data_IF_389865160883
#
_entry.id   IF_389865160883
#
_cell.length_a   1.000
_cell.length_b   1.000
_cell.length_c   1.000
_cell.angle_alpha   90.00
_cell.angle_beta   90.00
_cell.angle_gamma   90.00
#
_symmetry.space_group_name_H-M   'P 1'
#
loop_
_entity.id
_entity.type
_entity.pdbx_description
1 polymer ?
#
# COMPACT_ATOMS: atom_id res chain seq x y z
N UNK A 1 35.16 8.37 -5.36
CA UNK A 1 34.12 7.50 -4.75
C UNK A 1 33.01 8.46 -4.90
N UNK A 2 32.23 7.35 -5.28
CA UNK A 2 30.50 7.10 -5.90
C UNK A 2 30.05 7.45 -4.13
N UNK A 3 29.49 8.80 -3.93
CA UNK A 3 28.45 8.89 -3.04
C UNK A 3 27.06 8.24 -2.88
N UNK A 4 26.46 7.73 -1.81
CA UNK A 4 25.44 6.89 -1.69
C UNK A 4 24.44 7.38 -0.87
N UNK A 5 22.80 7.99 -1.33
CA UNK A 5 22.51 7.74 0.13
C UNK A 5 22.13 7.06 1.00
N UNK A 6 21.48 7.72 2.27
CA UNK A 6 21.59 7.14 3.37
C UNK A 6 20.38 7.89 4.10
N UNK A 7 19.64 7.22 5.07
CA UNK A 7 18.67 7.48 5.92
C UNK A 7 19.19 8.00 7.44
N UNK A 8 19.79 9.25 7.90
CA UNK A 8 20.60 8.66 9.40
C UNK A 8 19.07 9.59 10.21
N UNK A 9 19.06 8.63 11.24
CA UNK A 9 17.82 8.88 12.10
C UNK A 9 18.76 9.08 13.59
N UNK A 10 17.97 10.20 14.31
CA UNK A 10 18.02 10.49 15.58
C UNK A 10 17.53 9.63 16.80
N UNK A 11 17.53 9.80 17.73
CA UNK A 11 16.73 9.41 18.80
C UNK A 11 15.20 10.40 18.81
N UNK A 12 14.42 9.86 19.41
CA UNK A 12 13.29 10.17 19.18
C UNK A 12 12.76 11.32 19.56
N UNK A 13 12.40 12.37 18.98
CA UNK A 13 12.50 13.83 19.66
C UNK A 13 13.79 14.64 19.39
N UNK A 14 14.93 14.28 18.36
CA UNK A 14 16.46 14.29 18.67
C UNK A 14 16.70 14.80 17.07
N UNK A 15 15.69 14.99 16.47
CA UNK A 15 15.94 15.60 14.67
C UNK A 15 16.64 16.88 14.94
N UNK A 16 16.75 17.63 15.50
CA UNK A 16 16.92 19.18 15.91
C UNK A 16 18.56 19.44 16.18
N UNK A 17 18.77 18.14 17.06
CA UNK A 17 20.53 17.78 17.34
C UNK A 17 20.88 17.13 16.58
N UNK A 18 20.37 16.00 15.44
CA UNK A 18 20.73 15.69 15.06
C UNK A 18 20.95 16.43 13.67
N UNK A 19 20.34 17.48 12.84
CA UNK A 19 20.63 18.58 12.06
C UNK A 19 21.60 19.33 12.23
N UNK A 20 21.95 19.79 13.45
CA UNK A 20 23.16 20.82 14.10
C UNK A 20 24.46 19.65 13.94
N UNK A 21 24.36 18.77 14.31
CA UNK A 21 25.58 18.03 14.03
C UNK A 21 25.94 17.69 12.63
N UNK A 22 24.88 17.51 11.98
CA UNK A 22 25.39 16.53 10.13
C UNK A 22 26.43 18.13 9.67
N UNK A 23 25.24 19.31 9.58
CA UNK A 23 25.74 20.29 9.45
C UNK A 23 27.23 21.10 9.79
N UNK A 24 27.47 20.92 11.19
CA UNK A 24 28.49 21.03 11.64
C UNK A 24 29.80 20.42 10.98
N UNK A 25 29.54 19.20 10.91
CA UNK A 25 29.95 18.02 9.65
C UNK A 25 30.43 18.01 8.62
N UNK A 26 29.99 19.19 8.07
CA UNK A 26 29.26 19.26 6.46
C UNK A 26 28.71 18.27 5.94
N UNK A 27 28.23 17.69 6.51
CA UNK A 27 27.45 16.36 5.68
C UNK A 27 26.10 16.85 4.72
N UNK A 28 26.40 16.32 3.64
CA UNK A 28 25.36 17.10 2.36
C UNK A 28 23.59 16.21 2.77
N UNK A 29 23.19 17.28 3.47
CA UNK A 29 21.38 16.64 3.52
C UNK A 29 20.54 17.18 2.10
N UNK A 30 19.96 16.18 2.02
CA UNK A 30 19.14 16.16 0.61
C UNK A 30 18.05 16.36 1.00
N UNK A 31 17.09 15.78 2.06
CA UNK A 31 16.22 15.89 2.48
C UNK A 31 15.99 15.90 3.58
N UNK A 32 15.11 16.13 4.82
CA UNK A 32 14.31 16.32 6.16
C UNK A 32 13.37 14.85 5.72
N UNK A 33 13.14 14.02 7.33
CA UNK A 33 11.63 12.95 6.99
C UNK A 33 11.63 13.58 8.23
N UNK A 34 10.43 14.48 8.92
CA UNK A 34 10.32 14.71 10.08
C UNK A 34 9.24 13.55 10.98
N UNK A 35 8.65 12.53 10.17
CA UNK A 35 7.85 11.87 10.71
C UNK A 35 8.56 10.92 11.50
N UNK A 36 10.18 10.54 10.98
CA UNK A 36 10.67 9.36 11.69
C UNK A 36 12.04 10.29 12.54
N UNK A 37 12.22 11.00 12.60
CA UNK A 37 13.46 11.83 13.13
C UNK A 37 14.39 12.05 12.45
N UNK A 38 14.51 12.07 10.78
CA UNK A 38 15.58 11.57 10.09
C UNK A 38 16.10 12.26 9.12
N UNK A 39 17.07 12.05 8.36
CA UNK A 39 17.49 12.79 6.99
C UNK A 39 18.01 12.35 6.08
N UNK A 40 17.53 12.43 4.67
CA UNK A 40 18.67 11.90 3.71
C UNK A 40 19.75 12.41 3.49
N UNK A 41 20.67 11.52 3.65
CA UNK A 41 22.04 12.09 3.21
C UNK A 41 23.04 11.47 2.56
N UNK A 42 23.79 12.11 1.64
CA UNK A 42 24.56 11.91 0.36
C UNK A 42 26.14 11.73 0.96
N UNK A 43 26.74 10.69 0.77
CA UNK A 43 28.10 10.17 1.42
C UNK A 43 28.46 9.33 1.21
N UNK A 44 30.14 9.26 0.98
CA UNK A 44 30.51 7.90 1.12
C UNK A 44 30.54 7.08 2.15
N UNK A 45 30.55 5.79 1.43
CA UNK A 45 30.29 4.80 2.53
C UNK A 45 31.27 4.57 2.91
N UNK A 46 32.78 5.17 3.36
CA UNK A 46 33.85 5.04 4.60
C UNK A 46 33.81 6.29 5.37
N UNK A 47 32.45 6.98 4.98
CA UNK A 47 32.02 8.09 6.44
C UNK A 47 31.00 7.34 7.01
N UNK A 48 30.72 6.68 6.86
CA UNK A 48 29.06 6.11 7.60
C UNK A 48 29.53 5.65 8.94
N UNK A 49 30.79 4.63 9.31
CA UNK A 49 30.84 4.83 10.62
C UNK A 49 31.19 5.66 11.49
N UNK A 50 31.46 7.39 10.69
CA UNK A 50 32.05 8.36 11.48
C UNK A 50 30.69 9.14 11.73
N UNK A 51 29.48 8.67 11.29
CA UNK A 51 28.49 8.57 11.61
C UNK A 51 27.58 7.98 13.15
N UNK A 52 28.00 7.24 12.88
CA UNK A 52 27.54 6.62 14.23
C UNK A 52 28.17 6.67 15.91
N UNK A 53 29.37 7.70 15.35
CA UNK A 53 30.02 8.43 16.53
C UNK A 53 29.49 9.72 16.87
N UNK A 54 28.01 9.95 16.83
CA UNK A 54 27.41 11.21 16.35
C UNK A 54 26.15 10.81 17.56
N UNK A 55 26.44 11.34 19.01
CA UNK A 55 25.63 11.03 19.92
C UNK A 55 24.13 11.60 19.89
N UNK A 56 23.96 12.30 18.95
CA UNK A 56 22.28 12.22 17.99
C UNK A 56 21.78 11.13 17.48
N UNK A 57 22.92 10.15 16.74
CA UNK A 57 22.48 9.39 15.47
C UNK A 57 22.41 7.62 16.23
N UNK A 58 20.69 7.54 16.39
CA UNK A 58 20.51 6.30 16.51
C UNK A 58 20.98 5.07 15.53
N UNK A 59 20.54 4.94 14.42
CA UNK A 59 20.42 4.39 13.46
C UNK A 59 21.11 5.34 11.99
N UNK A 60 21.71 4.18 11.16
CA UNK A 60 21.80 4.58 9.56
C UNK A 60 21.79 3.56 8.78
N UNK A 61 20.93 3.70 7.91
CA UNK A 61 20.69 2.60 7.14
C UNK A 61 20.60 3.18 5.62
N UNK A 62 20.74 2.27 4.16
CA UNK A 62 20.97 2.50 3.24
C UNK A 62 19.75 2.84 2.97
N UNK A 63 19.71 4.06 1.36
CA UNK A 63 18.54 4.25 0.81
C UNK A 63 18.19 3.46 -0.20
N UNK A 64 17.97 2.03 0.23
CA UNK A 64 17.54 1.16 -1.22
C UNK A 64 16.54 1.16 -1.73
N UNK A 65 16.53 0.48 -2.84
CA UNK A 65 15.46 0.69 -4.04
C UNK A 65 14.51 -0.85 -3.91
N UNK A 66 13.57 -0.18 -3.76
CA UNK A 66 12.30 -1.29 -3.65
C UNK A 66 11.30 -1.42 -5.30
N UNK A 67 10.20 -2.14 -5.19
CA UNK A 67 9.51 -2.54 -6.16
C UNK A 67 7.90 -2.84 -5.71
N UNK A 68 7.48 -2.22 -6.57
CA UNK A 68 5.81 -2.49 -6.69
C UNK A 68 5.91 -4.16 -6.83
N UNK A 69 5.00 -4.84 -6.25
CA UNK A 69 4.29 -6.16 -6.52
C UNK A 69 3.42 -7.17 -6.90
N UNK A 70 4.03 -7.01 -8.35
CA UNK A 70 2.69 -7.63 -9.37
C UNK A 70 3.18 -8.00 -10.62
N UNK A 71 2.38 -8.82 -11.39
CA UNK A 71 3.08 -9.30 -12.74
C UNK A 71 1.64 -9.34 -13.44
N UNK A 72 1.65 -8.77 -14.82
CA UNK A 72 1.13 -9.12 -16.27
C UNK A 72 1.08 -10.17 -16.31
N UNK A 73 -0.46 -10.71 -16.58
CA UNK A 73 -1.04 -12.02 -16.61
C UNK A 73 -1.67 -12.37 -18.28
N UNK A 74 -2.00 -10.81 -18.64
CA UNK A 74 -2.52 -11.02 -20.26
C UNK A 74 -3.44 -9.91 -20.56
N UNK A 75 -3.69 -9.86 -22.47
CA UNK A 75 -4.48 -8.87 -22.39
C UNK A 75 -5.10 -9.60 -22.19
N UNK A 76 -6.80 -8.56 -21.55
CA UNK A 76 -8.22 -8.98 -21.24
C UNK A 76 -8.63 -9.28 -22.45
N UNK A 77 -9.24 -10.26 -22.64
CA UNK A 77 -10.19 -10.48 -23.97
C UNK A 77 -11.35 -9.39 -22.83
N UNK A 78 -11.84 -8.63 -23.63
CA UNK A 78 -13.26 -7.69 -23.57
C UNK A 78 -14.46 -8.45 -23.04
N UNK A 79 -14.65 -9.34 -21.65
CA UNK A 79 -15.97 -9.82 -22.11
C UNK A 79 -16.72 -8.53 -21.73
N UNK A 80 -17.50 -7.89 -23.22
CA UNK A 80 -18.50 -7.22 -22.94
C UNK A 80 -19.84 -8.14 -21.73
N UNK A 81 -20.50 -6.75 -20.95
CA UNK A 81 -21.66 -7.44 -20.00
C UNK A 81 -21.14 -7.54 -18.71
N UNK A 82 -21.73 -6.32 -18.25
CA UNK A 82 -22.41 -6.41 -16.94
C UNK A 82 -21.88 -6.99 -15.67
N UNK A 83 -21.03 -7.58 -15.49
CA UNK A 83 -20.45 -8.25 -14.86
C UNK A 83 -19.44 -7.33 -13.73
N UNK A 84 -19.63 -7.45 -12.35
CA UNK A 84 -18.87 -6.75 -11.38
C UNK A 84 -17.36 -7.77 -11.36
N UNK A 85 -16.36 -7.72 -11.29
CA UNK A 85 -15.32 -8.63 -11.32
C UNK A 85 -15.43 -9.22 -10.40
N UNK A 86 -14.95 -10.66 -10.54
CA UNK A 86 -14.99 -11.61 -10.00
C UNK A 86 -14.80 -11.10 -8.50
N UNK A 87 -13.62 -10.86 -8.32
CA UNK A 87 -12.77 -10.56 -6.98
C UNK A 87 -13.64 -9.74 -5.87
N UNK A 88 -14.16 -8.85 -6.85
CA UNK A 88 -15.40 -7.50 -6.29
C UNK A 88 -16.75 -8.61 -5.73
N UNK A 89 -16.83 -9.80 -6.33
CA UNK A 89 -18.51 -10.26 -6.00
C UNK A 89 -17.95 -11.45 -4.69
N UNK A 90 -15.93 -11.97 -4.75
CA UNK A 90 -15.80 -12.99 -4.23
C UNK A 90 -16.23 -12.28 -2.30
N UNK A 91 -15.44 -11.44 -2.57
CA UNK A 91 -15.62 -10.69 -0.83
C UNK A 91 -17.12 -10.36 -0.33
N UNK A 92 -17.78 -10.74 -1.25
CA UNK A 92 -19.09 -10.02 -0.92
C UNK A 92 -19.54 -8.73 -1.01
N UNK A 93 -18.74 -7.53 -1.66
CA UNK A 93 -19.01 -6.39 -1.56
C UNK A 93 -20.40 -5.81 -2.20
N UNK A 94 -20.61 -6.22 -3.30
CA UNK A 94 -22.23 -5.88 -3.86
C UNK A 94 -23.52 -6.53 -2.99
N UNK A 95 -23.57 -7.08 -2.01
CA UNK A 95 -24.12 -7.45 -1.16
C UNK A 95 -24.43 -6.21 -0.12
N UNK A 96 -23.33 -5.24 0.30
CA UNK A 96 -23.57 -4.02 1.36
C UNK A 96 -23.46 -2.72 0.47
N UNK A 97 -23.84 -2.78 -0.70
CA UNK A 97 -23.77 -1.20 -1.43
C UNK A 97 -24.75 -0.76 -1.42
N UNK A 98 -26.13 -1.13 -1.01
CA UNK A 98 -27.19 0.05 -0.34
C UNK A 98 -26.97 -0.12 1.38
N UNK A 99 -26.24 -0.30 1.80
CA UNK A 99 -25.88 0.37 3.13
C UNK A 99 -24.28 1.31 3.16
N UNK A 100 -23.23 1.00 2.51
CA UNK A 100 -22.21 1.76 2.06
C UNK A 100 -21.66 1.33 0.85
N UNK A 101 -20.79 2.15 0.11
CA UNK A 101 -20.49 2.54 -1.41
C UNK A 101 -18.91 2.88 -1.03
N UNK A 102 -18.50 3.69 0.61
CA UNK A 102 -17.05 3.94 0.38
C UNK A 102 -16.93 5.73 0.85
N UNK A 103 -18.55 5.93 0.31
CA UNK A 103 -18.48 7.83 0.23
C UNK A 103 -17.78 8.10 1.52
N UNK A 104 -16.82 9.48 1.64
CA UNK A 104 -16.35 10.34 2.40
C UNK A 104 -15.24 9.45 3.12
N UNK A 105 -14.85 8.40 2.55
CA UNK A 105 -13.78 7.66 2.74
C UNK A 105 -12.30 7.84 1.75
N UNK A 106 -11.22 7.80 2.47
CA UNK A 106 -9.86 8.90 1.50
C UNK A 106 -9.12 7.58 1.80
N UNK A 107 -8.94 7.11 0.10
CA UNK A 107 -7.78 5.76 0.26
C UNK A 107 -6.40 6.54 -0.99
N UNK A 108 -5.52 6.00 0.26
CA UNK A 108 -4.16 6.65 -0.23
C UNK A 108 -4.05 5.53 -1.10
N UNK A 109 -3.06 5.60 -2.54
CA UNK A 109 -2.57 4.58 -3.23
C UNK A 109 -1.48 5.06 -3.09
N UNK A 110 0.23 4.43 -2.47
CA UNK A 110 1.22 4.40 -2.23
C UNK A 110 1.97 3.78 -3.46
N UNK A 111 1.36 4.13 -4.71
CA UNK A 111 2.34 3.75 -5.54
C UNK A 111 2.89 4.42 -6.71
N UNK A 112 2.85 4.23 -8.02
CA UNK A 112 2.92 4.20 -9.32
C UNK A 112 2.17 5.62 -10.05
N UNK A 113 1.30 6.22 -9.05
CA UNK A 113 0.32 7.05 -9.38
C UNK A 113 -1.29 6.46 -9.84
N UNK A 114 -1.77 7.21 -10.78
CA UNK A 114 -3.01 7.00 -10.63
C UNK A 114 -3.51 7.64 -12.31
N UNK A 115 -3.77 7.34 -13.36
CA UNK A 115 -4.71 7.93 -14.30
C UNK A 115 -5.12 8.74 -14.21
N UNK A 116 -5.24 9.66 -14.41
CA UNK A 116 -5.49 10.73 -13.53
C UNK A 116 -6.85 11.65 -14.50
N UNK A 117 -7.29 10.73 -15.63
CA UNK A 117 -8.11 11.14 -16.94
C UNK A 117 -8.82 9.66 -17.01
N UNK A 118 -8.96 8.56 -16.21
CA UNK A 118 -9.47 7.25 -15.91
C UNK A 118 -10.51 7.54 -16.42
N UNK A 119 -11.91 7.21 -17.09
CA UNK A 119 -13.40 7.55 -17.13
C UNK A 119 -13.36 6.98 -15.88
N UNK A 120 -13.60 5.38 -15.11
CA UNK A 120 -13.91 4.50 -14.34
C UNK A 120 -13.25 5.67 -13.09
N UNK A 121 -11.80 5.64 -12.73
CA UNK A 121 -11.67 6.92 -11.63
C UNK A 121 -11.61 7.88 -11.51
N UNK A 122 -12.00 8.70 -12.14
CA UNK A 122 -11.94 10.39 -12.54
C UNK A 122 -13.35 10.59 -11.26
N UNK A 123 -14.75 10.06 -11.15
CA UNK A 123 -15.49 10.64 -10.60
C UNK A 123 -14.76 10.44 -8.55
N UNK A 124 -14.46 9.59 -8.49
CA UNK A 124 -13.99 9.22 -7.05
C UNK A 124 -12.42 9.81 -6.69
N UNK A 125 -11.76 10.52 -7.95
CA UNK A 125 -10.31 11.17 -7.46
C UNK A 125 -10.22 12.27 -7.15
N UNK A 126 -9.37 12.29 -5.69
CA UNK A 126 -8.80 12.59 -5.06
C UNK A 126 -7.81 13.54 -5.12
N UNK A 127 -7.46 15.11 -4.63
CA UNK A 127 -6.03 15.11 -5.21
C UNK A 127 -5.12 14.69 -4.48
N UNK A 128 -3.73 14.77 -4.84
CA UNK A 128 -2.65 13.52 -4.11
C UNK A 128 -1.62 14.58 -4.56
N UNK A 129 -0.23 13.24 -4.29
CA UNK A 129 0.76 14.47 -4.64
C UNK A 129 2.13 13.24 -4.98
N UNK A 130 2.54 13.65 -5.84
CA UNK A 130 3.60 13.34 -6.33
C UNK A 130 5.10 13.25 -5.49
N UNK A 131 5.96 12.13 -4.71
CA UNK A 131 6.70 12.45 -4.30
C UNK A 131 8.06 12.62 -4.98
N UNK A 132 8.02 11.77 -5.64
CA UNK A 132 9.11 11.86 -6.83
C UNK A 132 9.35 13.52 -7.62
N UNK A 133 8.43 13.86 -8.18
CA UNK A 133 8.00 15.45 -8.48
C UNK A 133 7.19 16.43 -7.67
N UNK A 134 7.19 16.84 -6.69
CA UNK A 134 6.14 17.44 -6.48
C UNK A 134 5.64 18.25 -6.82
N UNK A 135 5.89 18.95 -8.21
CA UNK A 135 5.77 20.21 -9.54
C UNK A 135 5.23 19.67 -10.00
N UNK A 136 4.71 18.52 -10.08
CA UNK A 136 4.17 18.06 -10.85
C UNK A 136 3.04 16.89 -10.64
N UNK A 137 1.91 16.51 -11.89
CA UNK A 137 0.85 15.77 -10.92
C UNK A 137 1.07 14.26 -10.93
N UNK A 138 0.60 13.39 -9.87
CA UNK A 138 0.63 12.21 -9.60
C UNK A 138 0.07 11.03 -10.58
N UNK A 139 0.39 11.69 -11.50
CA UNK A 139 0.21 10.96 -12.76
C UNK A 139 0.47 9.10 -13.14
N UNK A 140 -0.02 8.12 -13.13
CA UNK A 140 0.70 6.87 -13.44
C UNK A 140 1.07 6.65 -15.01
N UNK A 141 2.57 6.63 -15.10
CA UNK A 141 3.75 6.30 -16.04
C UNK A 141 3.99 4.71 -16.16
N UNK A 142 3.51 3.83 -15.23
CA UNK A 142 3.62 2.04 -15.64
C UNK A 142 2.33 1.56 -15.17
N UNK A 143 1.20 2.04 -14.71
CA UNK A 143 -0.26 1.12 -14.80
C UNK A 143 -0.36 0.46 -13.88
N UNK A 144 0.70 0.55 -12.62
CA UNK A 144 0.69 -0.58 -11.73
C UNK A 144 -0.51 0.03 -10.64
N UNK A 145 -0.30 1.22 -10.65
CA UNK A 145 -1.28 2.12 -9.11
C UNK A 145 -2.28 2.14 -9.51
N UNK A 146 -2.67 2.27 -11.16
CA UNK A 146 -3.93 2.60 -11.45
C UNK A 146 -5.02 1.72 -11.72
N UNK A 147 -4.30 0.30 -11.86
CA UNK A 147 -4.74 -1.13 -11.42
C UNK A 147 -5.43 -1.29 -10.09
N UNK A 148 -4.43 -1.42 -9.33
CA UNK A 148 -4.87 -1.29 -7.80
C UNK A 148 -6.40 -0.30 -7.31
N UNK A 149 -6.05 0.96 -8.25
CA UNK A 149 -6.86 2.05 -7.51
C UNK A 149 -7.96 1.92 -7.95
N UNK A 150 -8.58 1.06 -9.16
CA UNK A 150 -9.49 0.51 -9.88
C UNK A 150 -10.36 -0.25 -9.12
N UNK A 151 -9.49 -1.34 -8.68
CA UNK A 151 -9.99 -2.28 -7.41
C UNK A 151 -10.69 -1.73 -6.47
N UNK A 152 -9.64 -0.89 -5.95
CA UNK A 152 -10.28 -0.14 -4.42
C UNK A 152 -11.34 0.39 -4.85
N UNK A 153 -12.00 1.54 -5.83
CA UNK A 153 -12.55 2.00 -5.63
C UNK A 153 -13.20 3.13 -7.56
N UNK A 154 -13.10 1.71 -8.56
CA UNK A 154 -13.61 1.91 -9.83
C UNK A 154 -14.98 2.57 -9.23
N UNK A 155 -15.32 3.58 -10.48
CA UNK A 155 -16.99 3.81 -10.34
C UNK A 155 -17.60 3.14 -11.25
N UNK A 156 -17.27 2.67 -12.60
CA UNK A 156 -17.97 1.89 -13.66
C UNK A 156 -18.72 2.87 -14.14
N UNK A 157 -18.17 3.33 -15.50
CA UNK A 157 -18.72 4.51 -16.11
C UNK A 157 -18.52 3.67 -17.97
N UNK A 158 -19.50 4.10 -18.56
CA UNK A 158 -19.42 3.77 -20.07
C UNK A 158 -18.96 1.89 -20.11
N UNK A 159 -19.43 1.32 -19.50
CA UNK A 159 -19.21 -0.10 -19.05
C UNK A 159 -17.94 -0.82 -18.62
N UNK A 160 -17.18 0.11 -18.45
CA UNK A 160 -15.94 -0.28 -17.70
C UNK A 160 -16.10 -1.59 -16.47
N UNK A 161 -15.17 -1.48 -15.24
CA UNK A 161 -15.17 -2.21 -14.02
C UNK A 161 -15.20 -1.20 -13.25
N UNK A 162 -15.95 -1.79 -11.75
CA UNK A 162 -16.07 -1.72 -10.53
C UNK A 162 -15.38 -2.20 -9.43
N UNK A 163 -14.97 -1.13 -8.30
CA UNK A 163 -14.33 -1.33 -7.38
C UNK A 163 -15.16 -1.78 -6.35
N UNK A 164 -14.06 -2.52 -5.30
CA UNK A 164 -14.98 -2.90 -4.03
C UNK A 164 -15.54 -1.64 -3.31
N UNK A 165 -15.31 -0.65 -3.31
CA UNK A 165 -15.54 0.78 -2.36
C UNK A 165 -15.94 1.72 -3.38
N UNK A 166 -17.12 1.80 -4.51
CA UNK A 166 -17.32 2.60 -5.71
C UNK A 166 -17.51 3.79 -5.37
N UNK A 167 -17.74 4.88 -4.42
CA UNK A 167 -17.39 5.76 -3.92
C UNK A 167 -16.74 6.18 -2.95
N UNK A 168 -15.88 5.51 -3.01
CA UNK A 168 -13.98 6.26 -1.56
C UNK A 168 -13.26 7.22 -2.58
N UNK A 169 -12.93 8.49 -1.93
CA UNK A 169 -11.74 8.91 -2.73
C UNK A 169 -10.73 8.20 -2.89
N UNK A 170 -10.09 8.67 -4.14
CA UNK A 170 -8.74 7.56 -4.04
C UNK A 170 -7.80 8.97 -4.17
N UNK A 171 -6.88 8.90 -3.38
CA UNK A 171 -5.84 9.61 -3.38
C UNK A 171 -4.77 8.97 -3.95
N UNK A 172 -4.36 9.45 -5.04
CA UNK A 172 -2.72 8.74 -5.71
C UNK A 172 -1.26 9.78 -4.92
N UNK A 173 -0.85 8.90 -4.30
CA UNK A 173 0.17 9.03 -3.67
C UNK A 173 1.64 8.49 -4.57
N UNK A 174 1.44 9.34 -5.74
CA UNK A 174 3.58 8.67 -6.15
C UNK A 174 4.70 8.33 -5.88
N UNK A 175 5.06 7.33 -5.50
CA UNK A 175 6.29 7.30 -4.85
C UNK A 175 7.21 6.15 -5.60
N UNK A 176 6.28 5.83 -6.76
CA UNK A 176 7.42 4.82 -7.57
C UNK A 176 7.51 5.21 -9.29
N UNK A 177 8.26 4.63 -9.83
CA UNK A 177 8.92 5.58 -11.34
C UNK A 177 8.15 4.85 -12.36
N UNK A 178 8.51 5.24 -13.54
CA UNK A 178 8.09 4.17 -14.72
C UNK A 178 8.51 2.69 -14.69
N UNK A 179 9.39 2.33 -13.89
CA UNK A 179 9.94 0.65 -13.63
C UNK A 179 9.10 0.35 -12.21
N UNK A 180 8.36 1.11 -11.76
CA UNK A 180 7.57 0.38 -10.98
C UNK A 180 8.95 0.49 -9.57
N UNK A 181 9.88 1.27 -9.38
CA UNK A 181 10.96 1.42 -8.63
C UNK A 181 10.56 2.84 -7.13
N UNK A 182 10.72 2.38 -5.93
CA UNK A 182 11.12 3.76 -5.67
C UNK A 182 12.31 3.49 -4.19
N UNK A 183 12.48 4.68 -3.88
CA UNK A 183 13.80 4.80 -2.86
C UNK A 183 12.67 4.60 -1.76
N UNK A 184 13.67 3.83 -0.04
CA UNK A 184 12.62 3.84 1.00
C UNK A 184 12.52 4.96 1.22
N UNK A 185 13.24 6.10 1.04
CA UNK A 185 13.20 7.69 1.54
C UNK A 185 11.40 8.03 0.69
N UNK A 186 11.31 7.57 -0.45
CA UNK A 186 10.28 8.27 -1.31
C UNK A 186 9.16 7.60 -0.49
N UNK A 187 9.05 6.65 -0.24
CA UNK A 187 8.00 5.69 0.52
C UNK A 187 7.64 6.02 1.47
N UNK A 188 9.19 5.98 2.83
CA UNK A 188 8.92 7.19 4.03
C UNK A 188 8.07 8.47 4.10
N UNK A 189 8.34 9.54 2.99
CA UNK A 189 7.92 10.41 2.79
C UNK A 189 6.32 10.32 2.18
N UNK A 190 6.11 9.37 1.19
CA UNK A 190 4.70 9.17 0.78
C UNK A 190 3.41 8.93 2.38
N UNK A 191 4.18 8.04 3.23
CA UNK A 191 3.56 7.61 4.58
C UNK A 191 3.23 9.13 5.37
N UNK A 192 4.26 10.00 5.19
CA UNK A 192 4.45 10.95 6.05
C UNK A 192 3.40 11.93 5.78
N UNK A 193 3.03 12.15 4.31
CA UNK A 193 2.48 12.70 3.15
C UNK A 193 0.45 12.47 3.69
N UNK A 194 0.38 10.78 3.79
CA UNK A 194 -0.52 10.64 3.92
C UNK A 194 -0.97 10.73 5.49
N UNK A 195 0.20 10.63 6.55
CA UNK A 195 -0.08 11.90 7.77
C UNK A 195 -0.93 12.71 7.78
N UNK A 196 0.15 13.43 7.45
CA UNK A 196 -0.25 15.12 7.48
C UNK A 196 -1.94 15.80 6.62
N UNK A 197 -2.30 14.33 5.30
CA UNK A 197 -3.45 14.55 4.45
C UNK A 197 -4.35 14.30 4.87
N UNK A 198 -4.48 13.26 6.10
CA UNK A 198 -5.58 12.63 7.18
C UNK A 198 -6.15 11.57 6.21
N UNK A 199 -5.35 10.80 5.40
CA UNK A 199 -5.60 9.55 4.86
C UNK A 199 -6.43 8.29 6.18
N UNK A 200 -7.47 8.03 5.59
CA UNK A 200 -8.49 6.64 6.66
C UNK A 200 -7.67 5.95 5.88
N UNK A 201 -7.33 4.94 5.06
CA UNK A 201 -6.65 3.93 4.44
C UNK A 201 -5.72 3.92 3.63
N UNK A 202 -4.68 2.99 3.77
CA UNK A 202 -3.80 3.74 3.23
C UNK A 202 -3.25 1.85 2.58
N UNK A 203 -3.27 2.21 1.21
CA UNK A 203 -2.70 0.77 0.48
C UNK A 203 -1.44 0.67 0.25
N UNK A 204 -0.37 0.03 0.90
CA UNK A 204 0.93 -0.64 0.10
C UNK A 204 1.44 -1.35 -0.60
N UNK A 205 1.26 -1.61 -1.84
CA UNK A 205 1.22 -2.61 -2.85
C UNK A 205 2.60 -2.87 -3.34
N UNK A 206 3.70 -2.73 -2.48
CA UNK A 206 4.78 -2.87 -2.24
C UNK A 206 5.45 -3.62 -1.27
N UNK A 207 6.30 -4.29 -1.48
CA UNK A 207 7.33 -5.11 -0.53
C UNK A 207 9.06 -4.99 -0.74
N UNK A 208 9.50 -5.31 0.74
CA UNK A 208 10.92 -5.10 0.92
C UNK A 208 11.50 -6.54 1.52
N UNK A 209 12.77 -7.12 1.51
CA UNK A 209 13.19 -8.10 2.85
C UNK A 209 13.70 -7.16 3.83
N UNK A 210 14.25 -6.74 3.20
CA UNK A 210 14.99 -5.49 4.51
C UNK A 210 14.24 -5.04 5.93
N UNK A 211 14.37 -5.50 6.62
CA UNK A 211 13.93 -4.25 7.68
C UNK A 211 14.57 -2.96 7.73
N UNK A 212 13.67 -1.94 8.07
CA UNK A 212 13.93 -0.52 7.93
C UNK A 212 13.53 -0.20 9.15
N UNK A 213 14.25 1.24 10.20
CA UNK A 213 14.14 1.21 11.25
C UNK A 213 13.23 2.53 11.02
N UNK A 214 13.12 3.40 9.54
CA UNK A 214 12.82 4.78 9.38
C UNK A 214 11.00 4.02 8.96
N UNK A 215 11.52 3.28 8.31
CA UNK A 215 10.06 2.45 7.56
C UNK A 215 9.19 1.76 8.88
N UNK A 216 9.43 1.36 9.85
CA UNK A 216 8.54 1.12 11.26
C UNK A 216 8.52 1.86 11.99
N UNK A 217 9.20 3.29 11.67
CA UNK A 217 8.66 5.05 12.38
C UNK A 217 7.76 5.38 11.89
N UNK A 218 7.78 5.23 10.31
CA UNK A 218 6.45 5.97 9.49
C UNK A 218 5.24 5.32 9.64
N UNK A 219 5.42 3.62 9.11
CA UNK A 219 4.11 2.85 9.58
C UNK A 219 3.92 3.26 10.64
N UNK A 220 4.13 3.00 12.48
CA UNK A 220 3.81 3.49 13.71
C UNK A 220 3.05 4.51 13.96
N UNK A 221 3.72 5.70 13.26
CA UNK A 221 3.02 7.04 13.52
C UNK A 221 1.58 7.06 12.49
N UNK A 222 2.17 6.79 11.15
CA UNK A 222 0.37 6.59 10.58
C UNK A 222 -0.36 5.91 11.54
N UNK A 223 -0.07 4.75 11.81
CA UNK A 223 -1.11 3.24 12.88
C UNK A 223 -1.67 4.56 13.91
N UNK A 224 -0.63 5.25 14.68
CA UNK A 224 -0.85 5.89 15.97
C UNK A 224 -2.28 6.94 15.40
N UNK A 225 -2.29 7.74 13.89
CA UNK A 225 -2.80 8.55 13.46
C UNK A 225 -4.00 8.11 12.82
N UNK A 226 -4.53 7.27 13.25
CA UNK A 226 -5.60 6.25 13.11
C UNK A 226 -5.57 5.84 11.53
N UNK A 227 -4.57 5.39 10.85
CA UNK A 227 -4.96 5.24 9.66
C UNK A 227 -4.54 3.65 9.09
N UNK A 228 -5.98 3.04 8.91
CA UNK A 228 -5.72 1.50 8.25
C UNK A 228 -5.12 1.26 7.46
N UNK A 229 -3.94 0.76 7.76
CA UNK A 229 -2.76 0.36 6.75
C UNK A 229 -3.00 -1.03 6.48
N UNK A 230 -2.65 -1.28 5.38
CA UNK A 230 -2.77 -2.94 4.06
C UNK A 230 -1.28 -2.90 3.14
N UNK A 231 -0.89 -4.34 3.30
CA UNK A 231 0.17 -3.83 2.39
C UNK A 231 0.09 -5.73 1.97
N UNK A 232 0.66 -5.85 0.56
CA UNK A 232 1.05 -7.23 0.44
C UNK A 232 2.01 -7.64 0.46
N UNK A 233 1.79 -8.75 0.88
CA UNK A 233 2.94 -9.86 1.89
C UNK A 233 3.70 -10.45 0.77
N UNK A 234 3.96 -10.13 -0.52
CA UNK A 234 4.65 -10.72 -0.91
C UNK A 234 4.49 -11.80 -2.75
N UNK A 235 5.20 -11.98 -3.24
CA UNK A 235 5.07 -13.21 -4.76
C UNK A 235 6.18 -13.97 -4.99
N UNK A 236 6.80 -14.38 -3.75
CA UNK A 236 8.08 -14.77 -3.48
C UNK A 236 7.58 -16.76 -2.94
N UNK A 237 6.25 -16.73 -3.24
CA UNK A 237 5.50 -18.56 -2.76
C UNK A 237 5.18 -19.05 -1.21
N UNK A 238 4.58 -19.76 -0.74
CA UNK A 238 4.01 -19.66 0.47
C UNK A 238 4.92 -20.10 1.26
N UNK A 239 6.06 -20.97 1.09
CA UNK A 239 7.29 -20.95 2.21
C UNK A 239 8.06 -19.40 2.51
N UNK A 240 7.50 -18.91 1.97
CA UNK A 240 8.20 -17.29 1.45
C UNK A 240 7.80 -16.87 3.07
N UNK A 241 8.63 -16.11 3.72
CA UNK A 241 8.59 -15.38 4.92
C UNK A 241 8.04 -13.90 4.47
N UNK A 242 6.88 -12.78 4.74
CA UNK A 242 6.34 -11.89 4.15
C UNK A 242 7.02 -10.43 4.09
N UNK A 243 7.13 -9.79 3.25
CA UNK A 243 7.74 -8.53 3.12
C UNK A 243 7.48 -7.25 4.31
N UNK A 244 8.13 -6.53 4.49
CA UNK A 244 8.13 -5.03 4.99
C UNK A 244 7.02 -4.33 3.75
N UNK A 245 6.28 -3.85 4.31
CA UNK A 245 5.42 -3.14 5.12
C UNK A 245 4.76 -4.32 6.43
N UNK A 246 4.23 -5.42 5.31
CA UNK A 246 3.50 -6.41 5.52
C UNK A 246 3.57 -6.95 6.89
N UNK A 247 4.85 -7.42 7.36
CA UNK A 247 5.67 -7.90 8.79
C UNK A 247 5.69 -6.97 9.99
N UNK A 248 5.16 -5.56 9.68
CA UNK A 248 5.09 -4.63 11.11
C UNK A 248 3.63 -4.44 11.10
N UNK A 249 3.47 -4.91 12.82
CA UNK A 249 2.50 -4.65 13.93
C UNK A 249 1.54 -3.37 13.55
N UNK A 250 0.41 -3.57 13.20
CA UNK A 250 -0.41 -2.31 12.62
C UNK A 250 -0.43 -2.33 10.92
N UNK A 251 -0.29 -3.01 10.54
CA UNK A 251 -0.39 -3.31 9.03
C UNK A 251 -0.81 -4.56 8.63
N UNK A 252 -2.40 -4.85 8.35
CA UNK A 252 -2.87 -5.60 7.45
C UNK A 252 -2.34 -6.51 6.36
N UNK A 253 -1.33 -7.62 6.84
CA UNK A 253 -0.72 -8.48 5.66
C UNK A 253 -1.55 -9.15 5.00
N UNK A 254 -1.88 -8.90 3.07
CA UNK A 254 -2.57 -9.65 2.71
C UNK A 254 -1.65 -10.61 1.53
N UNK A 255 -2.20 -11.51 1.44
CA UNK A 255 -1.90 -12.90 0.82
C UNK A 255 -3.00 -12.94 -0.36
N UNK A 256 -2.79 -13.64 -1.38
CA UNK A 256 -3.64 -13.63 -2.68
C UNK A 256 -4.66 -15.23 -2.33
N UNK A 257 -5.60 -15.17 -2.96
CA UNK A 257 -6.34 -16.25 -3.45
C UNK A 257 -6.31 -16.69 -4.87
N UNK A 258 -7.31 -17.69 -5.47
CA UNK A 258 -8.12 -17.48 -6.53
C UNK A 258 -9.39 -17.65 -6.94
N UNK A 259 -9.91 -17.99 -7.70
CA UNK A 259 -11.61 -17.86 -8.48
C UNK A 259 -11.41 -19.10 -7.53
N UNK A 260 -10.90 -20.19 -7.62
CA UNK A 260 -11.20 -21.88 -6.63
C UNK A 260 -11.36 -21.71 -5.08
N UNK A 261 -11.15 -20.24 -4.71
CA UNK A 261 -10.87 -20.51 -3.31
C UNK A 261 -9.70 -21.45 -2.73
N UNK A 262 -8.87 -21.38 -3.23
CA UNK A 262 -7.25 -21.82 -2.90
C UNK A 262 -6.07 -20.76 -2.80
N UNK A 263 -5.45 -20.73 -2.00
CA UNK A 263 -4.43 -19.79 -2.21
C UNK A 263 -3.14 -19.72 -2.96
N UNK A 264 -3.13 -18.60 -3.87
CA UNK A 264 -2.15 -18.50 -5.11
C UNK A 264 -0.67 -19.13 -4.28
N UNK A 265 -0.24 -19.55 -5.53
CA UNK A 265 0.84 -20.46 -5.71
C UNK A 265 1.87 -19.41 -5.43
N UNK A 266 1.64 -17.92 -6.17
CA UNK A 266 2.64 -17.31 -5.76
C UNK A 266 2.48 -16.24 -4.45
N UNK A 267 1.55 -16.58 -3.69
CA UNK A 267 1.01 -16.16 -2.69
C UNK A 267 2.12 -15.91 -1.12
N UNK A 268 3.14 -14.96 -0.83
CA UNK A 268 4.12 -15.38 0.25
C UNK A 268 2.99 -15.75 1.73
N UNK A 269 3.20 -16.19 2.43
CA UNK A 269 2.64 -16.41 3.54
C UNK A 269 3.27 -16.49 4.90
N UNK A 270 3.58 -17.07 6.25
CA UNK A 270 4.10 -16.74 7.37
C UNK A 270 4.01 -15.62 8.51
N UNK A 271 4.78 -15.22 8.76
CA UNK A 271 4.67 -14.35 10.09
C UNK A 271 4.45 -13.01 9.13
N UNK A 272 3.35 -12.43 9.49
CA UNK A 272 3.14 -10.70 9.02
C UNK A 272 2.18 -11.31 7.69
N UNK A 273 1.31 -12.38 7.40
CA UNK A 273 -0.19 -12.34 6.83
C UNK A 273 -0.82 -12.94 7.61
N UNK A 274 -1.96 -12.15 7.72
CA UNK A 274 -3.08 -11.92 8.63
C UNK A 274 -4.33 -12.25 7.88
N UNK A 275 -4.79 -12.44 5.95
CA UNK A 275 -5.60 -12.43 5.02
C UNK A 275 -5.55 -12.99 4.04
N UNK A 276 -6.01 -13.37 3.21
CA UNK A 276 -6.00 -13.70 1.99
C UNK A 276 -6.86 -12.68 1.57
N UNK A 277 -7.21 -12.19 0.40
CA UNK A 277 -8.02 -11.99 -0.97
C UNK A 277 -7.74 -12.08 -2.31
N UNK A 278 -8.81 -11.72 -2.86
CA UNK A 278 -8.32 -11.97 -4.81
C UNK A 278 -7.64 -11.50 -5.52
N UNK A 279 -6.22 -11.99 -5.59
CA UNK A 279 -4.78 -12.26 -6.21
C UNK A 279 -4.77 -12.15 -7.55
N UNK A 280 -5.37 -13.22 -7.79
CA UNK A 280 -4.97 -14.16 -9.21
C UNK A 280 -6.22 -13.60 -10.69
N UNK A 281 -5.59 -13.62 -11.29
CA UNK A 281 -5.88 -12.91 -12.93
C UNK A 281 -7.21 -11.99 -12.11
N UNK A 282 -7.13 -10.34 -11.67
CA UNK A 282 -7.80 -9.57 -11.29
C UNK A 282 -8.01 -9.01 -12.24
N UNK A 283 -9.16 -8.57 -13.23
CA UNK A 283 -9.47 -7.35 -14.41
C UNK A 283 -10.09 -5.91 -13.12
N UNK A 284 -8.83 -5.12 -13.91
CA UNK A 284 -9.13 -3.44 -13.29
C UNK A 284 -8.90 -2.79 -14.09
N UNK A 285 -8.96 -1.46 -14.10
CA UNK A 285 -8.73 -0.29 -14.95
C UNK A 285 -6.99 0.15 -15.72
N UNK A 286 -6.28 0.21 -16.33
CA UNK A 286 -5.14 0.41 -16.83
C UNK A 286 -4.98 1.75 -17.07
N UNK A 287 -3.85 2.16 -17.99
CA UNK A 287 -3.55 3.57 -18.44
C UNK A 287 -4.30 3.83 -19.97
N UNK A 288 -4.62 4.91 -20.23
CA UNK A 288 -4.81 5.26 -21.34
C UNK A 288 -6.57 5.12 -21.26
N UNK A 289 -7.23 4.89 -19.87
CA UNK A 289 -9.17 4.99 -19.80
C UNK A 289 -8.88 3.51 -20.10
N UNK A 290 -7.92 2.17 -20.28
CA UNK A 290 -8.17 0.61 -20.71
C UNK A 290 -8.25 -0.51 -19.73
N UNK A 291 -8.26 -1.40 -19.56
CA UNK A 291 -8.70 -2.65 -18.48
C UNK A 291 -7.81 -3.27 -18.74
N UNK A 292 -6.84 -4.26 -17.88
CA UNK A 292 -6.14 -4.93 -18.12
C UNK A 292 -6.19 -6.22 -16.77
N UNK A 293 -5.63 -7.38 -17.20
CA UNK A 293 -5.74 -8.38 -15.97
C UNK A 293 -4.31 -8.97 -15.03
N UNK A 294 -4.07 -8.64 -14.10
CA UNK A 294 -2.96 -8.72 -13.18
C UNK A 294 -3.04 -9.75 -12.18
N UNK A 295 -2.22 -10.24 -11.66
CA UNK A 295 -1.93 -11.53 -10.55
C UNK A 295 -0.76 -10.94 -9.49
N UNK A 296 -0.84 -10.66 -8.37
CA UNK A 296 -0.09 -10.18 -7.57
C UNK A 296 -1.08 -10.16 -5.79
N UNK A 297 -0.06 -10.25 -4.67
CA UNK A 297 -0.56 -10.24 -3.16
C UNK A 297 -0.88 -8.38 -3.05
N UNK A 298 -0.46 -7.49 -4.05
CA UNK A 298 -0.51 -6.35 -4.57
C UNK A 298 -2.69 -5.86 -4.71
N UNK A 299 -2.96 -6.94 -5.70
CA UNK A 299 -4.33 -7.14 -6.00
C UNK A 299 -5.01 -7.16 -5.21
N UNK A 300 -4.56 -8.48 -3.91
CA UNK A 300 -5.58 -8.44 -2.73
C UNK A 300 -5.46 -7.75 -2.02
N UNK A 301 -4.38 -7.29 -1.51
CA UNK A 301 -4.39 -5.54 -0.57
C UNK A 301 -5.31 -4.58 -1.10
N UNK A 302 -5.32 -4.17 -2.23
CA UNK A 302 -6.14 -3.55 -2.66
C UNK A 302 -7.78 -3.92 -2.45
N UNK A 303 -8.19 -4.92 -2.39
CA UNK A 303 -9.77 -5.32 -2.18
C UNK A 303 -9.61 -5.08 -1.03
N UNK A 304 -8.88 -5.53 0.00
CA UNK A 304 -9.03 -5.63 1.37
C UNK A 304 -8.91 -4.06 1.46
N UNK A 305 -8.54 -2.91 1.13
CA UNK A 305 -8.22 -1.84 1.48
C UNK A 305 -9.81 -1.02 1.09
N UNK A 306 -10.11 -1.99 -0.41
CA UNK A 306 -11.55 -1.43 -0.13
C UNK A 306 -12.33 -1.88 0.51
N UNK A 307 -12.62 -3.08 1.18
CA UNK A 307 -13.33 -3.79 2.26
C UNK A 307 -13.09 -2.38 3.48
N UNK A 308 -11.75 -2.03 3.82
CA UNK A 308 -12.02 -1.32 5.14
C UNK A 308 -12.27 0.41 4.52
N UNK A 309 -12.25 0.77 3.65
CA UNK A 309 -12.89 1.73 3.36
C UNK A 309 -14.52 1.10 3.18
N UNK A 310 -15.38 0.46 2.93
CA UNK A 310 -16.61 0.27 3.16
C UNK A 310 -16.89 0.00 4.41
N UNK A 311 -16.22 -0.07 5.67
CA UNK A 311 -15.97 -0.40 7.16
C UNK A 311 -16.02 1.19 7.86
N UNK A 312 -15.23 1.97 7.09
CA UNK A 312 -15.33 3.19 7.56
C UNK A 312 -16.14 4.01 7.26
N UNK A 313 -16.78 3.59 6.28
CA UNK A 313 -17.76 4.61 5.54
C UNK A 313 -19.17 4.00 6.57
N UNK A 314 -19.16 3.42 6.88
CA UNK A 314 -20.10 2.63 7.62
C UNK A 314 -20.27 3.19 9.29
N UNK A 315 -19.11 3.06 9.88
CA UNK A 315 -18.60 3.02 11.23
C UNK A 315 -17.57 4.17 11.39
N UNK A 316 -17.52 5.49 11.28
CA UNK A 316 -16.44 6.46 10.81
C UNK A 316 -15.33 6.56 12.13
N UNK A 317 -15.97 5.92 13.28
CA UNK A 317 -15.40 6.38 14.50
C UNK A 317 -14.17 5.34 14.75
N UNK A 318 -13.98 4.24 13.97
CA UNK A 318 -13.13 2.40 14.24
C UNK A 318 -12.15 3.32 14.41
N UNK A 319 -10.83 2.79 15.46
CA UNK A 319 -9.48 2.49 15.04
C UNK A 319 -9.21 1.33 14.29
N UNK A 320 -7.85 1.57 13.91
CA UNK A 320 -7.08 0.67 12.61
C UNK A 320 -7.22 -0.67 13.70
N UNK A 321 -6.86 -0.75 14.58
CA UNK A 321 -7.30 -1.99 15.42
C UNK A 321 -8.71 -2.67 15.34
N UNK A 322 -9.51 -2.02 15.58
CA UNK A 322 -11.23 -2.72 15.75
C UNK A 322 -11.10 -2.55 14.27
N UNK A 323 -10.93 -1.92 13.32
CA UNK A 323 -11.18 -2.38 11.70
C UNK A 323 -10.47 -3.63 11.54
N UNK A 324 -9.11 -3.84 12.28
CA UNK A 324 -8.16 -5.22 11.68
C UNK A 324 -9.20 -6.77 12.33
N UNK A 325 -9.48 -6.26 13.80
CA UNK A 325 -10.19 -7.00 14.45
C UNK A 325 -11.59 -7.82 13.79
N UNK A 326 -12.09 -6.40 12.76
CA UNK A 326 -13.56 -7.21 12.40
C UNK A 326 -13.14 -8.08 11.33
N UNK A 327 -12.08 -7.34 10.30
CA UNK A 327 -11.70 -8.17 9.05
C UNK A 327 -11.22 -9.50 9.20
N UNK A 328 -10.68 -9.64 10.42
CA UNK A 328 -9.79 -10.82 11.40
C UNK A 328 -11.22 -11.80 11.46
N UNK A 329 -12.05 -11.10 12.23
CA UNK A 329 -13.65 -12.10 12.59
C UNK A 329 -14.40 -12.53 11.23
N UNK A 330 -14.53 -12.00 10.40
CA UNK A 330 -15.46 -12.15 9.35
C UNK A 330 -14.77 -13.10 8.46
N UNK A 331 -13.37 -13.36 8.87
CA UNK A 331 -13.18 -14.17 7.36
C UNK A 331 -13.16 -15.94 7.61
N UNK A 332 -13.48 -16.05 6.36
CA UNK A 332 -13.34 -17.24 6.08
C UNK A 332 -12.06 -18.25 6.18
N UNK A 333 -12.15 -19.61 6.32
CA UNK A 333 -10.52 -20.29 5.99
C UNK A 333 -11.07 -21.10 4.94
N UNK A 334 -9.91 -20.72 4.13
CA UNK A 334 -10.26 -21.62 2.33
C UNK A 334 -10.12 -23.12 2.78
N UNK A 335 -11.01 -24.60 2.06
CA UNK A 335 -10.38 -25.53 2.27
C UNK A 335 -9.16 -26.46 1.98
N UNK A 336 -8.56 -26.73 2.92
CA UNK A 336 -7.14 -27.57 2.66
C UNK A 336 -6.09 -26.54 2.47
N UNK A 337 -5.95 -25.14 3.28
CA UNK A 337 -4.62 -24.37 3.14
C UNK A 337 -4.43 -24.30 4.73
N UNK A 338 -3.88 -24.01 4.92
CA UNK A 338 -2.93 -24.30 6.54
C UNK A 338 -2.74 -22.73 7.02
N UNK A 339 -2.69 -22.21 7.87
CA UNK A 339 -3.39 -21.20 8.44
C UNK A 339 -1.67 -20.09 8.15
N UNK A 340 -0.88 -20.96 8.47
CA UNK A 340 0.46 -20.38 7.81
C UNK A 340 0.47 -19.35 6.62
N UNK A 341 -0.35 -20.13 5.23
CA UNK A 341 -0.21 -19.71 3.71
C UNK A 341 -1.99 -19.09 3.51
N UNK A 342 -2.78 -18.93 5.13
CA UNK A 342 -3.91 -18.29 4.54
C UNK A 342 -4.59 -16.86 5.68
N UNK A 343 -3.32 -16.88 6.80
CA UNK A 343 -3.89 -16.10 8.17
C UNK A 343 -5.04 -16.64 8.42
N UNK A 344 -6.72 -15.62 8.80
CA UNK A 344 -7.51 -16.22 9.30
C UNK A 344 -8.39 -16.37 8.07
N UNK A 345 -8.32 -15.98 6.69
CA UNK A 345 -8.92 -16.77 5.17
C UNK A 345 -9.23 -15.46 4.59
N UNK A 346 -10.11 -15.97 4.20
CA UNK A 346 -10.87 -14.92 2.95
C UNK A 346 -11.89 -13.73 3.36
N UNK A 347 -11.70 -12.52 4.00
CA UNK A 347 -12.91 -11.94 4.15
C UNK A 347 -13.98 -11.50 3.67
N UNK A 348 -15.54 -11.78 4.29
CA UNK A 348 -17.16 -11.50 3.60
C UNK A 348 -17.29 -10.34 4.13
N UNK A 349 -17.47 -9.17 3.10
CA UNK A 349 -17.73 -8.41 3.22
C UNK A 349 -19.15 -8.07 4.59
N UNK A 350 -20.16 -9.19 4.22
CA UNK A 350 -21.75 -8.97 4.65
C UNK A 350 -21.86 -9.57 5.75
N UNK A 351 -20.86 -10.16 6.59
CA UNK A 351 -20.02 -10.79 7.71
C UNK A 351 -19.87 -9.38 8.85
N UNK A 352 -18.95 -8.69 8.00
CA UNK A 352 -18.09 -7.19 8.39
C UNK A 352 -18.95 -6.39 8.80
N UNK A 353 -20.20 -6.20 8.55
CA UNK A 353 -21.07 -5.34 8.58
C UNK A 353 -22.34 -5.97 8.96
N UNK A 354 -22.51 -6.83 9.27
CA UNK A 354 -23.98 -7.44 9.88
C UNK A 354 -24.01 -7.26 11.30
#
# INVERSE_FOLDING_TARGET
MSSVQYLVLAGVGAGEDLYRQLVSRKVEIVRALPLVDGFVCLLPETNVQKLNSLSSVQWVEQDYVIYVVGRETGYGRTVLFDSVPWGVRRIGAPKVWEQTRGQGVRVGILDTGIDLDHPDLLPNLVKGVNILNPDEPPEDDHGHGTHVAGIVGAARTGGGVIGVAPEAGLVPIKAFNDKGAARLSAVVQGIEWAVRNHIHVLNMSFGMSMASLALRRAVNAAHQQGIVLVAATGNDGRKSAAGYPARLQGVLGIGASTILDEVADFSTGGYGLDLVAPGKDILSTYLGGSIKTMSGTSMAAAHVSGVAALVLAWRPELSPDEVYDLLVEAAEPLAGAAASEQGAGLPDVARVLA
#
